data_IF_833000582848
#
_entry.id   IF_833000582848
#
_cell.length_a   1.000
_cell.length_b   1.000
_cell.length_c   1.000
_cell.angle_alpha   90.00
_cell.angle_beta   90.00
_cell.angle_gamma   90.00
#
_symmetry.space_group_name_H-M   'P 1'
#
loop_
_entity.id
_entity.type
_entity.pdbx_description
1 polymer ?
#
# COMPACT_ATOMS: atom_id res chain seq x y z
N UNK A 1 13.06 -4.37 -14.80
CA UNK A 1 12.48 -3.39 -14.46
C UNK A 1 11.43 -3.54 -13.41
N UNK A 2 11.99 -3.38 -12.02
CA UNK A 2 11.50 -3.74 -11.07
C UNK A 2 9.97 -2.98 -10.73
N UNK A 3 9.42 -3.65 -10.90
CA UNK A 3 7.63 -3.28 -10.91
C UNK A 3 7.68 -2.57 -9.28
N UNK A 4 7.70 -1.17 -9.50
CA UNK A 4 7.20 -0.16 -8.24
C UNK A 4 5.94 -0.25 -8.00
N UNK A 5 6.19 -0.85 -7.05
CA UNK A 5 5.00 -2.08 -5.73
C UNK A 5 4.77 -0.92 -4.71
N UNK A 6 5.33 0.24 -4.30
CA UNK A 6 5.18 1.09 -2.92
C UNK A 6 4.67 2.77 -3.66
N UNK A 7 3.65 3.24 -3.26
CA UNK A 7 3.46 4.51 -3.18
C UNK A 7 2.86 5.22 -2.30
N UNK A 8 3.57 6.63 -2.34
CA UNK A 8 3.13 7.59 -0.85
C UNK A 8 1.58 8.14 -0.94
N UNK A 9 1.28 8.16 0.30
CA UNK A 9 -0.09 8.73 0.92
C UNK A 9 -0.06 9.95 -0.46
N UNK A 10 -1.65 10.11 -0.28
CA UNK A 10 -1.89 11.41 -1.90
C UNK A 10 -1.38 10.88 -3.32
N UNK A 11 -1.11 10.05 -3.88
CA UNK A 11 -0.57 9.47 -5.13
C UNK A 11 -1.85 8.83 -5.49
N UNK A 12 -1.66 9.17 -6.53
CA UNK A 12 -3.30 8.15 -7.60
C UNK A 12 -2.91 7.14 -7.44
N UNK A 13 -3.96 6.12 -7.53
CA UNK A 13 -3.73 4.71 -7.66
C UNK A 13 -3.63 4.04 -9.31
N UNK A 14 -2.71 3.53 -9.87
CA UNK A 14 -2.21 3.15 -10.86
C UNK A 14 -3.42 2.38 -11.54
N UNK A 15 -3.80 1.51 -10.50
CA UNK A 15 -5.05 -0.24 -11.33
C UNK A 15 -6.06 0.03 -9.81
N UNK A 16 -6.83 -0.87 -10.01
CA UNK A 16 -7.99 -1.06 -9.28
C UNK A 16 -7.28 -2.26 -8.30
N UNK A 17 -7.12 -2.08 -7.24
CA UNK A 17 -6.60 -3.38 -6.64
C UNK A 17 -6.73 -3.22 -5.03
N UNK A 18 -6.47 -4.01 -4.11
CA UNK A 18 -6.03 -3.53 -2.62
C UNK A 18 -4.74 -3.32 -2.41
N UNK A 19 -4.50 -2.30 -1.76
CA UNK A 19 -3.42 -2.04 -1.23
C UNK A 19 -3.69 -1.82 0.64
N UNK A 20 -1.77 -2.29 0.97
CA UNK A 20 -1.91 -2.04 2.01
C UNK A 20 -0.49 -1.49 3.12
N UNK A 21 -0.96 -0.94 3.69
CA UNK A 21 0.08 0.25 4.59
C UNK A 21 1.43 -1.01 4.82
N UNK A 22 2.46 -0.34 4.47
CA UNK A 22 3.80 -0.84 4.88
C UNK A 22 4.05 -0.07 4.95
N UNK A 23 5.59 -0.30 6.09
CA UNK A 23 6.65 0.15 6.45
C UNK A 23 7.77 0.99 5.01
N UNK A 24 8.45 1.99 5.67
CA UNK A 24 9.62 2.59 4.79
C UNK A 24 10.39 1.36 4.51
N UNK A 25 10.66 0.59 5.42
CA UNK A 25 11.43 -0.67 5.78
C UNK A 25 10.33 -1.88 5.72
N UNK A 26 10.80 -3.42 4.62
CA UNK A 26 9.64 -3.93 4.97
C UNK A 26 9.99 -5.20 6.11
N UNK A 27 11.69 -5.18 6.64
CA UNK A 27 12.19 -5.62 7.63
C UNK A 27 12.01 -5.14 9.12
N UNK A 28 11.19 -3.98 9.35
CA UNK A 28 10.96 -3.32 10.30
C UNK A 28 9.62 -3.86 10.80
N UNK A 29 10.12 -4.82 11.99
CA UNK A 29 9.05 -5.81 12.45
C UNK A 29 8.11 -4.99 13.30
N UNK A 30 7.77 -3.50 12.97
CA UNK A 30 6.73 -2.63 14.32
C UNK A 30 5.71 -2.29 13.26
N UNK A 31 5.06 -3.28 12.25
CA UNK A 31 3.76 -2.42 11.75
C UNK A 31 2.48 -3.16 12.69
N UNK A 32 2.38 -2.23 13.54
CA UNK A 32 1.27 -2.92 14.74
C UNK A 32 -0.19 -1.99 13.79
N UNK A 33 -0.95 -3.01 13.28
CA UNK A 33 -2.16 -3.53 12.20
C UNK A 33 -1.52 -2.52 10.99
N UNK A 34 -1.12 -2.81 10.09
CA UNK A 34 -1.42 -2.41 8.55
C UNK A 34 -3.02 -2.22 7.97
N UNK A 35 -3.27 -1.16 7.58
CA UNK A 35 -3.98 -1.20 6.92
C UNK A 35 -4.47 -1.55 5.70
N UNK A 36 -5.38 -2.30 5.17
CA UNK A 36 -5.91 -2.06 4.17
C UNK A 36 -7.21 -1.54 3.45
N UNK A 37 -6.43 -0.55 1.85
CA UNK A 37 -7.77 0.05 1.42
C UNK A 37 -7.81 -0.69 -0.05
N UNK A 38 -9.30 -0.73 -0.15
CA UNK A 38 -9.40 -0.84 -1.73
C UNK A 38 -9.42 0.19 -2.63
N UNK A 39 -8.80 0.67 -3.23
CA UNK A 39 -8.53 1.75 -4.47
C UNK A 39 -8.74 1.07 -5.99
N UNK A 40 -10.04 2.31 -6.35
CA UNK A 40 -9.60 2.24 -8.20
C UNK A 40 -8.23 2.76 -8.58
N UNK A 41 -8.97 2.49 -9.75
CA UNK A 41 -7.66 3.53 -10.68
C UNK A 41 -7.99 4.60 -10.90
N UNK A 42 -7.34 5.60 -10.39
CA UNK A 42 -7.39 7.25 -10.54
C UNK A 42 -7.84 7.46 -8.50
N UNK A 43 -8.08 6.69 -8.41
CA UNK A 43 -8.28 7.05 -6.38
C UNK A 43 -6.83 7.73 -5.72
N UNK A 44 -7.06 8.27 -4.77
CA UNK A 44 -6.30 8.69 -4.51
C UNK A 44 -5.67 7.87 -3.01
N UNK A 45 -4.36 7.65 -2.35
CA UNK A 45 -3.94 7.06 -1.10
C UNK A 45 -4.64 7.90 -0.65
N UNK A 46 -5.05 7.21 1.12
CA UNK A 46 -5.93 8.00 2.01
C UNK A 46 -4.05 8.45 2.63
N UNK A 47 -4.15 9.45 3.89
CA UNK A 47 -3.13 9.79 4.61
C UNK A 47 -2.65 8.41 5.62
N UNK A 48 -1.43 8.17 5.60
CA UNK A 48 -1.30 7.11 6.43
C UNK A 48 -0.76 7.87 7.92
N UNK A 49 -0.82 7.07 8.91
CA UNK A 49 -0.64 7.24 10.49
C UNK A 49 0.28 7.41 10.53
N UNK A 50 1.73 7.42 9.84
CA UNK A 50 2.73 8.05 9.95
C UNK A 50 3.25 8.20 8.40
N UNK A 51 4.37 9.23 8.39
CA UNK A 51 4.24 10.42 7.22
C UNK A 51 5.50 9.25 6.59
N UNK A 52 6.30 8.61 7.23
CA UNK A 52 7.04 7.71 6.94
C UNK A 52 6.68 6.13 6.40
N UNK A 53 5.51 6.16 6.41
CA UNK A 53 4.49 4.92 5.89
C UNK A 53 4.13 4.82 4.52
N UNK A 54 3.85 3.65 3.97
CA UNK A 54 3.49 3.54 2.38
C UNK A 54 2.71 2.97 2.17
N UNK A 55 2.23 2.65 0.88
CA UNK A 55 1.08 2.19 0.24
C UNK A 55 1.80 0.65 -0.59
N UNK A 56 1.77 -0.38 -0.32
CA UNK A 56 1.98 -1.33 -0.92
C UNK A 56 1.06 -2.18 -1.59
N UNK A 57 0.98 -2.31 -3.27
CA UNK A 57 -0.14 -3.47 -3.61
C UNK A 57 0.45 -4.82 -3.50
N UNK A 58 -0.90 -5.51 -2.67
CA UNK A 58 -0.87 -6.82 -2.50
C UNK A 58 -1.75 -7.75 -3.58
N UNK A 59 -1.09 -8.34 -4.58
CA UNK A 59 -2.09 -9.21 -5.04
C UNK A 59 -2.71 -10.52 -4.12
N UNK A 60 -3.76 -10.15 -3.42
CA UNK A 60 -4.38 -11.45 -3.02
C UNK A 60 -4.55 -12.51 -3.87
N UNK A 61 -3.49 -13.66 -3.53
CA UNK A 61 -3.23 -14.43 -4.55
C UNK A 61 -4.29 -15.38 -3.04
N UNK A 62 -5.05 -15.33 -3.51
CA UNK A 62 -6.23 -16.37 -2.85
C UNK A 62 -6.37 -17.85 -3.20
N UNK A 63 -5.06 -18.65 -2.60
CA UNK A 63 -4.71 -19.96 -3.15
C UNK A 63 -5.93 -20.47 -2.24
N UNK A 64 -6.81 -21.33 -2.89
CA UNK A 64 -7.71 -22.27 -2.65
C UNK A 64 -6.61 -23.51 -1.22
#
# INVERSE_FOLDING_TARGET
>A
MGERSEFTPGYEAPNNGVYIEVGAHPDSGDLHHPRRVYLHKGERFPETTNDDRKWRRIKTNKKH
#
